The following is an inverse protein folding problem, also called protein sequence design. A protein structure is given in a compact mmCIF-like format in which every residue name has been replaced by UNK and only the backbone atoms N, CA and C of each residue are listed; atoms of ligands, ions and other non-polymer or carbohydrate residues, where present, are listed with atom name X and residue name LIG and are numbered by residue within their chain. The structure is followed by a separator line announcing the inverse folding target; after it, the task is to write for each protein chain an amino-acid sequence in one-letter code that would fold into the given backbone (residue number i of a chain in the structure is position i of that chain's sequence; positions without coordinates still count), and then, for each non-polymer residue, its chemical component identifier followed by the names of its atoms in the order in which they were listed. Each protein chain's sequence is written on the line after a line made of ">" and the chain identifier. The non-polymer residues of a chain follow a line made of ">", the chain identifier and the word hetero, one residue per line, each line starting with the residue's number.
data_IF_188193032609
#
_entry.id   IF_188193032609
#
_cell.length_a   1.000
_cell.length_b   1.000
_cell.length_c   1.000
_cell.angle_alpha   90.00
_cell.angle_beta   90.00
_cell.angle_gamma   90.00
#
_symmetry.space_group_name_H-M   'P 1'
#
loop_
_entity.id
_entity.type
_entity.pdbx_description
1 polymer ?
#
# COMPACT_ATOMS: atom_id res chain seq x y z
N UNK A 1 -5.75 20.34 9.10
CA UNK A 1 -4.77 19.35 9.58
C UNK A 1 -4.59 18.16 8.81
N UNK A 2 -5.49 17.51 8.20
CA UNK A 2 -5.64 15.92 7.58
C UNK A 2 -5.61 16.21 6.33
N UNK A 3 -6.12 17.68 5.35
CA UNK A 3 -5.65 18.13 4.41
C UNK A 3 -4.73 18.24 3.56
N UNK A 4 -3.65 18.55 4.39
CA UNK A 4 -1.95 19.23 4.51
C UNK A 4 -1.46 17.76 4.27
N UNK A 5 -1.89 17.22 5.91
CA UNK A 5 -1.19 16.30 5.69
C UNK A 5 -1.22 14.52 4.20
N UNK A 6 -2.26 15.11 3.90
CA UNK A 6 -2.99 14.16 2.77
C UNK A 6 -2.05 14.08 1.49
N UNK A 7 -2.11 15.70 1.38
CA UNK A 7 -1.22 16.55 -0.08
C UNK A 7 0.13 16.07 0.32
N UNK A 8 0.71 16.41 1.71
CA UNK A 8 2.12 15.95 1.87
C UNK A 8 2.49 14.33 1.52
N UNK A 9 1.69 13.45 2.14
CA UNK A 9 1.58 11.89 2.08
C UNK A 9 1.75 11.96 0.79
N UNK A 10 1.14 12.40 -0.26
CA UNK A 10 0.62 12.03 -1.62
C UNK A 10 2.12 12.58 -2.11
N UNK A 11 2.32 13.59 -2.19
CA UNK A 11 3.78 14.09 -2.54
C UNK A 11 4.87 12.83 -2.29
N UNK A 12 4.58 12.46 -0.87
CA UNK A 12 6.34 11.69 -0.21
C UNK A 12 5.83 10.57 -1.34
N UNK A 13 4.59 9.99 -0.90
CA UNK A 13 4.50 8.44 -2.02
C UNK A 13 4.28 8.29 -3.39
N UNK A 14 4.43 9.94 -4.30
CA UNK A 14 4.68 9.71 -5.47
C UNK A 14 6.21 10.15 -6.27
N UNK A 15 6.41 10.61 -5.01
CA UNK A 15 8.65 10.77 -5.38
C UNK A 15 9.07 9.73 -5.25
N UNK A 16 8.40 9.13 -4.19
CA UNK A 16 8.98 7.67 -3.20
C UNK A 16 8.73 6.68 -4.86
N UNK A 17 7.47 6.44 -5.16
CA UNK A 17 7.29 5.54 -6.16
C UNK A 17 8.16 6.19 -7.71
N UNK A 18 8.37 7.22 -7.94
CA UNK A 18 9.45 7.60 -9.11
C UNK A 18 10.75 7.35 -8.88
N UNK A 19 11.68 7.91 -7.92
CA UNK A 19 12.48 7.14 -7.44
C UNK A 19 12.75 5.52 -7.26
N UNK A 20 11.81 4.99 -7.09
CA UNK A 20 11.92 3.46 -6.79
C UNK A 20 11.31 2.73 -8.25
N UNK A 21 11.13 3.45 -9.44
CA UNK A 21 10.80 2.78 -10.67
C UNK A 21 12.35 2.75 -11.33
N UNK A 22 12.96 4.57 -11.09
CA UNK A 22 13.98 4.67 -11.30
C UNK A 22 15.31 3.64 -11.06
N UNK A 23 15.15 3.22 -9.97
CA UNK A 23 16.23 2.45 -9.24
C UNK A 23 15.83 0.88 -9.45
N UNK A 24 14.15 0.61 -9.58
CA UNK A 24 13.77 -1.07 -10.07
C UNK A 24 14.61 -1.20 -11.83
N UNK A 25 14.35 -0.28 -12.52
CA UNK A 25 15.56 -0.75 -13.68
C UNK A 25 16.39 -0.69 -14.15
N UNK A 26 17.54 -0.81 -12.69
CA UNK A 26 18.94 -0.84 -13.06
C UNK A 26 19.18 -2.04 -11.76
N UNK A 27 18.42 -2.70 -10.48
CA UNK A 27 18.57 -3.47 -10.02
C UNK A 27 17.53 -4.06 -9.73
N UNK A 28 17.48 -5.57 -9.54
CA UNK A 28 16.45 -6.82 -8.92
C UNK A 28 15.27 -5.88 -8.58
N UNK A 29 13.60 -5.94 -8.77
CA UNK A 29 12.72 -5.40 -7.52
C UNK A 29 13.08 -5.58 -6.34
N UNK A 30 13.22 -6.75 -5.89
CA UNK A 30 13.24 -7.50 -4.65
C UNK A 30 14.86 -6.68 -4.11
N UNK A 31 15.55 -6.55 -4.65
CA UNK A 31 16.81 -6.09 -3.96
C UNK A 31 16.45 -4.40 -3.58
N UNK A 32 15.73 -3.75 -4.33
CA UNK A 32 15.05 -2.70 -3.79
C UNK A 32 14.16 -2.43 -3.26
N UNK A 33 13.12 -3.58 -2.97
CA UNK A 33 12.29 -3.76 -1.94
C UNK A 33 13.39 -3.88 -0.80
N UNK A 34 13.70 -4.78 -0.77
CA UNK A 34 14.96 -4.87 0.55
C UNK A 34 15.97 -3.65 1.56
N UNK A 35 15.92 -3.67 0.40
CA UNK A 35 17.12 -2.18 0.90
C UNK A 35 15.97 -1.02 1.51
N UNK A 36 14.68 -0.69 0.53
CA UNK A 36 13.72 0.47 0.92
C UNK A 36 13.34 -0.10 2.51
N UNK A 37 13.00 -1.63 2.57
CA UNK A 37 12.08 -1.69 3.87
C UNK A 37 13.21 -1.88 5.03
N UNK A 38 14.56 -2.25 5.05
CA UNK A 38 15.88 -1.92 6.04
C UNK A 38 15.66 -0.42 6.15
N UNK A 39 15.85 0.61 5.47
CA UNK A 39 15.64 2.07 5.35
C UNK A 39 14.82 2.31 5.92
N UNK A 40 13.12 2.01 5.92
CA UNK A 40 12.26 2.11 6.56
C UNK A 40 11.77 1.52 8.01
N UNK A 41 12.68 0.88 8.48
CA UNK A 41 12.70 0.45 9.33
C UNK A 41 13.26 0.80 10.41
N UNK A 42 15.02 0.91 10.07
CA UNK A 42 15.90 1.88 10.45
C UNK A 42 14.98 3.41 10.96
N UNK A 43 14.67 3.85 9.75
CA UNK A 43 13.73 5.70 10.49
C UNK A 43 12.73 5.00 11.19
N UNK A 44 12.08 4.02 11.32
CA UNK A 44 10.77 3.93 12.38
C UNK A 44 11.46 3.74 13.54
N UNK A 45 12.62 2.24 13.82
CA UNK A 45 13.21 2.96 14.92
C UNK A 45 13.47 4.04 15.39
N UNK A 46 14.42 5.20 14.79
CA UNK A 46 14.92 5.90 14.85
C UNK A 46 13.93 6.98 15.50
N UNK A 47 12.89 7.50 14.50
CA UNK A 47 11.66 8.38 15.38
C UNK A 47 10.78 7.37 16.22
N UNK A 48 10.70 6.14 16.43
CA UNK A 48 9.85 5.55 17.98
C UNK A 48 10.65 5.86 18.97
N UNK A 49 12.44 6.71 19.08
CA UNK A 49 13.16 7.23 19.92
C UNK A 49 12.52 7.97 20.77
N UNK A 50 12.29 9.18 19.95
CA UNK A 50 12.04 10.03 20.26
C UNK A 50 10.57 10.56 20.78
N UNK A 51 9.40 9.37 20.90
CA UNK A 51 8.10 9.24 20.64
C UNK A 51 8.20 9.31 22.48
N UNK A 52 6.88 9.91 22.74
CA UNK A 52 6.24 9.68 23.93
C UNK A 52 6.30 8.79 24.75
N UNK A 53 6.32 7.64 23.98
CA UNK A 53 5.76 6.34 24.06
C UNK A 53 6.50 5.36 25.13
N UNK A 54 6.00 4.59 25.53
CA UNK A 54 6.57 3.15 26.13
C UNK A 54 6.48 2.12 25.30
N UNK A 55 7.52 1.23 25.58
CA UNK A 55 7.23 -0.11 24.92
C UNK A 55 6.55 -1.13 25.69
N UNK A 56 5.83 -1.61 24.36
CA UNK A 56 4.68 -2.25 25.26
C UNK A 56 4.67 -3.56 24.56
N UNK A 57 4.65 -4.71 24.46
CA UNK A 57 4.76 -5.76 23.80
C UNK A 57 3.75 -5.87 22.72
N UNK A 58 2.12 -5.64 22.91
CA UNK A 58 1.34 -5.76 21.66
C UNK A 58 1.55 -5.26 21.10
N UNK A 59 1.76 -3.51 20.93
CA UNK A 59 2.02 -2.82 20.13
C UNK A 59 3.22 -3.32 19.33
N UNK A 60 3.98 -4.04 19.89
CA UNK A 60 5.25 -4.44 19.10
C UNK A 60 5.21 -5.60 18.14
N UNK A 61 4.01 -6.50 18.85
CA UNK A 61 3.53 -8.09 17.92
C UNK A 61 2.33 -7.25 17.01
N UNK A 62 1.85 -6.42 16.87
CA UNK A 62 1.00 -5.93 16.01
C UNK A 62 1.94 -4.70 14.98
N UNK A 63 2.77 -4.48 15.48
CA UNK A 63 3.98 -3.77 14.62
C UNK A 63 4.68 -5.53 13.45
N UNK A 64 5.39 -6.00 14.42
CA UNK A 64 5.66 -7.61 13.60
C UNK A 64 4.89 -7.99 12.56
N UNK A 65 3.33 -7.99 13.21
CA UNK A 65 2.82 -8.76 12.34
C UNK A 65 2.40 -7.66 10.66
N UNK A 66 2.65 -6.50 10.97
CA UNK A 66 2.60 -5.00 9.74
C UNK A 66 3.25 -5.18 9.38
N UNK A 67 4.45 -5.53 9.78
CA UNK A 67 5.42 -5.72 9.03
C UNK A 67 5.73 -6.85 7.75
N UNK A 68 5.23 -7.82 8.57
CA UNK A 68 5.07 -9.62 7.63
C UNK A 68 3.79 -9.73 6.81
N UNK A 69 2.76 -8.43 6.81
CA UNK A 69 1.78 -8.29 6.12
C UNK A 69 2.36 -7.80 4.92
N UNK A 70 3.08 -6.46 4.96
CA UNK A 70 3.82 -5.65 4.09
C UNK A 70 4.58 -6.35 2.88
N UNK A 71 5.38 -7.28 3.99
CA UNK A 71 6.68 -7.92 2.87
C UNK A 71 5.93 -9.11 2.15
N UNK A 72 4.58 -9.65 2.90
CA UNK A 72 3.80 -10.63 1.94
C UNK A 72 3.41 -9.64 0.56
N UNK A 73 2.78 -8.48 0.58
CA UNK A 73 2.31 -7.38 0.10
C UNK A 73 3.16 -7.14 -1.20
N UNK A 74 4.11 -7.15 -0.70
CA UNK A 74 5.83 -6.23 -2.04
C UNK A 74 5.64 -7.67 -2.27
N UNK A 75 5.95 -8.66 -2.08
CA UNK A 75 6.28 -10.17 -2.92
C UNK A 75 5.35 -10.59 -3.80
N UNK A 76 3.75 -10.44 -3.96
CA UNK A 76 2.65 -10.67 -4.12
C UNK A 76 2.72 -9.77 -5.48
N UNK A 77 2.86 -8.11 -4.84
CA UNK A 77 3.38 -7.03 -5.99
C UNK A 77 4.09 -7.56 -7.31
N UNK A 78 4.91 -7.51 -6.58
CA UNK A 78 6.03 -7.85 -7.55
C UNK A 78 6.14 -9.17 -8.37
N UNK A 79 5.93 -10.12 -7.63
CA UNK A 79 5.03 -11.40 -8.58
C UNK A 79 4.11 -10.84 -9.44
N UNK A 80 3.13 -9.94 -9.27
CA UNK A 80 1.89 -9.71 -10.32
C UNK A 80 2.67 -8.82 -11.18
N UNK A 81 3.33 -8.25 -11.00
CA UNK A 81 4.38 -7.21 -11.94
C UNK A 81 4.84 -7.69 -12.95
N UNK A 82 5.65 -8.72 -12.20
CA UNK A 82 6.39 -10.01 -13.45
C UNK A 82 5.16 -10.98 -14.53
N UNK A 83 4.03 -11.05 -13.76
CA UNK A 83 3.32 -12.11 -14.45
C UNK A 83 2.50 -11.58 -15.24
N UNK A 84 2.01 -10.56 -14.83
CA UNK A 84 0.35 -9.47 -15.62
C UNK A 84 1.22 -7.74 -16.19
N UNK A 85 0.52 -6.85 -16.18
CA UNK A 85 0.72 -5.94 -16.34
C UNK A 85 0.91 -4.56 -14.87
N UNK A 86 1.52 -3.81 -15.18
CA UNK A 86 1.81 -2.90 -14.03
C UNK A 86 0.35 -2.16 -14.37
N UNK A 87 -0.22 -1.75 -15.21
CA UNK A 87 -1.49 -1.47 -15.68
C UNK A 87 -2.46 -1.76 -14.78
N UNK A 88 -2.92 -3.14 -14.58
CA UNK A 88 -3.69 -3.80 -13.73
C UNK A 88 -3.46 -3.90 -12.22
N UNK A 89 -2.31 -4.58 -12.08
CA UNK A 89 -1.81 -4.70 -10.76
C UNK A 89 -1.91 -3.56 -9.72
N UNK A 90 -1.12 -2.38 -10.24
CA UNK A 90 -0.76 -1.14 -9.44
C UNK A 90 -2.36 -0.15 -8.76
N UNK A 91 -3.01 -0.12 -10.00
CA UNK A 91 -4.26 0.41 -9.46
C UNK A 91 -5.01 -0.74 -8.46
N UNK A 92 -5.11 -2.10 -8.68
CA UNK A 92 -5.89 -2.53 -7.91
C UNK A 92 -5.26 -2.48 -6.42
N UNK A 93 -4.38 -2.68 -6.02
CA UNK A 93 -3.14 -2.67 -5.26
C UNK A 93 -3.66 -1.24 -4.58
N UNK A 94 -3.22 -0.05 -5.22
CA UNK A 94 -3.42 1.57 -4.11
C UNK A 94 -4.54 1.69 -4.03
N UNK A 95 -5.93 0.81 -4.82
CA UNK A 95 -7.24 1.28 -4.12
C UNK A 95 -7.45 0.39 -2.67
N UNK A 96 -6.82 -0.81 -2.81
CA UNK A 96 -7.46 -1.47 -1.65
C UNK A 96 -6.57 -1.13 -0.34
N UNK A 97 -5.24 -0.51 -0.69
CA UNK A 97 -4.28 0.04 0.47
C UNK A 97 -5.04 0.96 1.39
N UNK A 98 -6.34 1.64 0.63
CA UNK A 98 -7.09 2.84 0.89
C UNK A 98 -8.28 2.46 1.32
N UNK A 99 -9.05 1.36 1.00
CA UNK A 99 -10.12 0.67 1.21
C UNK A 99 -10.66 0.21 2.24
N UNK A 100 -9.41 -0.64 2.48
CA UNK A 100 -9.03 -1.85 3.37
C UNK A 100 -9.17 -1.14 4.80
N UNK A 101 -8.21 -0.79 5.38
CA UNK A 101 -8.33 0.77 6.59
C UNK A 101 -9.65 1.00 6.87
N UNK A 102 -10.66 2.06 5.41
CA UNK A 102 -11.65 2.82 5.71
C UNK A 102 -12.65 1.80 5.76
N UNK A 103 -12.98 0.31 5.47
CA UNK A 103 -13.83 -0.70 5.83
C UNK A 103 -13.50 -1.40 7.49
N UNK A 104 -12.66 -0.93 8.04
CA UNK A 104 -11.91 -1.72 9.20
C UNK A 104 -12.80 -0.75 10.06
N UNK A 105 -12.39 0.69 10.05
CA UNK A 105 -12.83 2.18 10.63
C UNK A 105 -14.50 1.72 10.45
N UNK A 106 -15.25 1.76 9.44
CA UNK A 106 -16.77 1.27 9.37
C UNK A 106 -17.32 0.46 10.79
N UNK A 107 -16.60 -0.89 10.17
CA UNK A 107 -17.09 -2.22 10.99
C UNK A 107 -16.74 -1.56 12.63
N UNK A 108 -15.52 -0.77 13.25
CA UNK A 108 -15.52 -0.45 14.11
C UNK A 108 -16.26 1.06 14.51
N UNK A 109 -17.17 1.64 13.90
CA UNK A 109 -18.55 2.29 14.11
C UNK A 109 -18.14 4.05 13.68
N UNK A 110 -17.19 3.96 12.79
CA UNK A 110 -16.77 5.33 12.56
C UNK A 110 -17.76 5.75 11.60
N UNK A 111 -17.59 7.39 11.85
CA UNK A 111 -19.00 7.59 11.03
C UNK A 111 -18.50 8.22 9.02
N UNK A 112 -19.08 7.95 8.25
CA UNK A 112 -18.73 8.04 7.23
C UNK A 112 -19.08 9.66 6.84
N UNK A 113 -17.86 10.50 6.57
CA UNK A 113 -18.25 11.96 5.94
C UNK A 113 -18.50 11.50 4.56
N UNK A 114 -19.36 12.66 4.18
CA UNK A 114 -19.44 13.14 2.81
C UNK A 114 -18.19 13.37 2.01
N UNK A 115 -17.22 14.08 2.10
CA UNK A 115 -16.35 13.84 2.00
C UNK A 115 -15.11 12.61 1.81
N UNK A 116 -15.65 11.54 2.37
CA UNK A 116 -14.93 10.37 2.25
C UNK A 116 -15.74 9.45 1.48
N UNK A 117 -16.71 9.81 0.95
CA UNK A 117 -17.86 9.17 -0.14
C UNK A 117 -16.94 9.34 -1.13
N UNK A 118 -16.93 10.92 -1.59
CA UNK A 118 -16.37 11.69 -2.69
C UNK A 118 -15.23 10.90 -2.65
N UNK A 119 -14.29 10.64 -1.88
CA UNK A 119 -12.80 10.68 -2.34
C UNK A 119 -12.56 8.99 -2.65
N UNK A 120 -13.77 8.60 -2.15
CA UNK A 120 -13.63 6.75 -2.50
C UNK A 120 -14.45 6.80 -3.87
N UNK A 121 -15.50 7.07 -3.93
CA UNK A 121 -16.36 7.26 -5.62
C UNK A 121 -15.26 7.81 -6.64
N UNK A 122 -14.06 8.91 -6.42
CA UNK A 122 -13.09 9.22 -7.04
C UNK A 122 -12.30 8.17 -7.29
N UNK A 123 -11.59 7.39 -6.68
CA UNK A 123 -10.39 6.55 -6.55
C UNK A 123 -11.24 5.22 -7.15
N UNK A 124 -12.32 4.71 -6.92
CA UNK A 124 -12.41 3.66 -7.18
C UNK A 124 -13.26 4.23 -9.15
N UNK A 125 -13.45 5.27 -9.75
CA UNK A 125 -13.27 5.98 -11.03
C UNK A 125 -11.77 6.03 -11.36
N UNK A 126 -11.43 6.52 -10.94
CA UNK A 126 -9.86 6.60 -11.05
C UNK A 126 -9.27 4.77 -11.53
N UNK A 127 -9.89 3.96 -10.94
CA UNK A 127 -9.36 2.56 -10.92
C UNK A 127 -9.69 1.91 -12.47
N UNK A 128 -11.03 2.23 -12.58
CA UNK A 128 -11.91 1.28 -13.43
C UNK A 128 -11.11 2.00 -14.71
N UNK A 129 -11.03 3.30 -15.22
CA UNK A 129 -10.31 4.09 -16.05
C UNK A 129 -8.80 3.54 -16.65
N UNK A 130 -8.01 3.24 -15.17
CA UNK A 130 -6.66 2.72 -15.32
C UNK A 130 -6.63 0.83 -15.31
N UNK A 131 -7.56 0.77 -15.46
CA UNK A 131 -7.55 -1.20 -15.79
C UNK A 131 -8.15 -1.47 -16.76
N UNK A 132 -8.57 -0.50 -18.02
CA UNK A 132 -9.08 -1.11 -18.83
C UNK A 132 -8.19 -1.04 -19.64
N UNK A 133 -7.20 -2.05 -20.19
CA UNK A 133 -6.62 -2.63 -21.42
C UNK A 133 -7.26 -3.55 -22.27
N UNK A 134 -7.35 -3.43 -23.53
CA UNK A 134 -8.27 -4.05 -24.28
C UNK A 134 -7.36 -5.72 -24.90
N UNK A 135 -6.30 -4.93 -24.92
CA UNK A 135 -5.24 -5.72 -25.49
C UNK A 135 -4.60 -7.05 -24.54
N UNK A 136 -5.32 -7.36 -23.33
CA UNK A 136 -4.65 -7.96 -22.52
C UNK A 136 -5.36 -9.24 -22.18
N UNK A 137 -4.72 -10.57 -22.71
CA UNK A 137 -5.62 -11.48 -22.92
C UNK A 137 -5.72 -12.37 -21.34
N UNK A 138 -5.35 -13.88 -20.50
CA UNK A 138 -5.23 -14.58 -19.83
C UNK A 138 -4.19 -13.93 -18.61
N UNK A 139 -3.24 -13.04 -19.11
CA UNK A 139 -3.06 -12.86 -18.11
C UNK A 139 -3.00 -11.30 -17.34
N UNK A 140 -4.29 -11.46 -17.66
CA UNK A 140 -5.09 -10.16 -16.67
C UNK A 140 -5.91 -11.41 -15.63
N UNK A 141 -5.88 -12.12 -15.33
CA UNK A 141 -6.70 -12.31 -14.62
C UNK A 141 -5.53 -12.96 -13.26
N UNK A 142 -4.44 -13.36 -13.58
CA UNK A 142 -3.65 -13.56 -12.86
C UNK A 142 -2.82 -12.18 -11.97
N UNK A 143 -3.14 -10.79 -12.76
CA UNK A 143 -2.72 -10.19 -12.07
C UNK A 143 -3.86 -9.37 -11.28
N UNK A 144 -4.83 -9.49 -11.64
CA UNK A 144 -6.35 -8.99 -10.59
C UNK A 144 -6.12 -9.94 -9.27
N UNK A 145 -5.75 -11.15 -9.49
CA UNK A 145 -5.85 -12.43 -8.50
C UNK A 145 -4.31 -11.99 -7.31
N UNK A 146 -3.72 -11.78 -8.04
CA UNK A 146 -2.15 -10.78 -7.78
C UNK A 146 -1.92 -9.48 -6.49
N UNK A 147 -2.72 -8.65 -7.66
CA UNK A 147 -2.83 -7.56 -7.51
C UNK A 147 -4.03 -7.39 -5.97
N UNK A 148 -4.56 -8.32 -5.96
CA UNK A 148 -5.99 -8.21 -4.89
C UNK A 148 -5.39 -8.77 -3.84
N UNK A 149 -4.64 -10.07 -3.91
CA UNK A 149 -4.29 -10.04 -2.44
C UNK A 149 -3.13 -9.48 -1.80
N UNK A 150 -1.62 -9.00 -3.19
CA UNK A 150 -1.16 -7.69 -2.63
C UNK A 150 -2.00 -6.67 -1.47
N UNK A 151 -2.91 -6.19 -2.62
CA UNK A 151 -3.74 -4.98 -1.82
C UNK A 151 -4.45 -5.30 -0.91
N UNK A 152 -4.76 -6.85 -0.37
CA UNK A 152 -5.21 -6.89 0.81
C UNK A 152 -4.39 -7.42 2.18
N UNK A 153 -3.01 -7.69 1.73
CA UNK A 153 -2.02 -7.89 2.63
C UNK A 153 -1.43 -6.18 3.02
N UNK A 154 -1.54 -5.64 2.33
CA UNK A 154 -0.63 -3.80 2.19
C UNK A 154 -2.09 -3.38 3.58
N UNK A 155 -3.18 -3.24 2.56
CA UNK A 155 -4.17 -3.09 3.60
C UNK A 155 -4.82 -3.68 5.05
N UNK A 156 -4.49 -5.02 5.01
CA UNK A 156 -4.36 -5.61 7.04
C UNK A 156 -3.14 -5.01 7.75
N UNK A 157 -1.95 -4.75 6.90
CA UNK A 157 -0.51 -4.13 7.52
C UNK A 157 -0.86 -2.93 8.57
N UNK A 158 -1.61 -2.02 7.13
CA UNK A 158 -2.57 -0.75 7.79
C UNK A 158 -3.08 -0.97 9.22
N UNK A 159 -4.35 -1.71 9.07
CA UNK A 159 -4.79 -1.90 10.02
C UNK A 159 -4.17 -2.40 11.14
N UNK A 160 -3.31 -3.27 11.48
CA UNK A 160 -2.21 -3.58 12.49
C UNK A 160 -1.66 -2.14 12.59
N UNK A 161 -1.42 -1.33 11.76
CA UNK A 161 -0.68 -0.39 12.78
C UNK A 161 -1.35 0.63 13.56
N UNK A 162 -2.30 0.79 13.07
CA UNK A 162 -3.31 2.08 13.53
C UNK A 162 -3.73 1.64 15.23
#
# INVERSE_FOLDING_TARGET
>A
MPIFLGLLGSLVIGTSDFFARYVARRNHAATTAATGLIFATLVAVLVATFGPGGFRINDYLFGCGSGVASGCALGLLYRGLAVSSVAIVSPIVAVLLGAVPMFGDLITGAPLSSGVAVGVTTALIGLLITTFDPNMGDRVKAGILLGFASGLCFGTGLLLMA
#
